data_IF_058369622724
#
_entry.id   IF_058369622724
#
_cell.length_a   1.000
_cell.length_b   1.000
_cell.length_c   1.000
_cell.angle_alpha   90.00
_cell.angle_beta   90.00
_cell.angle_gamma   90.00
#
_symmetry.space_group_name_H-M   'P 1'
#
loop_
_entity.id
_entity.type
_entity.pdbx_description
1 polymer ?
#
# COMPACT_ATOMS: atom_id res chain seq x y z
N UNK A 1 37.42 41.27 42.09
CA UNK A 1 36.80 41.30 40.56
C UNK A 1 37.39 40.23 39.67
N UNK A 2 36.60 39.26 38.82
CA UNK A 2 36.43 38.24 38.74
C UNK A 2 36.53 37.23 37.71
N UNK A 3 37.67 36.75 37.75
CA UNK A 3 37.09 34.96 37.52
C UNK A 3 36.55 34.53 35.77
N UNK A 4 38.00 34.48 35.11
CA UNK A 4 37.51 34.16 33.50
C UNK A 4 37.19 32.62 33.30
N UNK A 5 36.39 32.27 33.65
CA UNK A 5 35.63 31.06 33.09
C UNK A 5 35.86 30.48 31.47
N UNK A 6 36.79 29.82 31.83
CA UNK A 6 36.71 28.94 30.17
C UNK A 6 35.44 28.45 29.98
N UNK A 7 34.61 28.53 29.35
CA UNK A 7 33.33 27.94 28.69
C UNK A 7 33.62 26.64 27.85
N UNK A 8 33.90 25.30 28.51
CA UNK A 8 34.32 24.52 27.65
C UNK A 8 32.87 24.40 27.36
N UNK A 9 32.82 23.88 25.74
CA UNK A 9 31.99 23.92 24.72
C UNK A 9 31.80 22.20 25.30
N UNK A 10 30.39 21.69 25.62
CA UNK A 10 29.99 20.22 25.86
C UNK A 10 30.24 19.42 24.21
N UNK A 11 31.49 18.47 24.45
CA UNK A 11 31.42 17.60 23.27
C UNK A 11 30.39 16.54 23.24
N UNK A 12 29.28 16.55 23.45
CA UNK A 12 28.34 15.75 23.57
C UNK A 12 27.00 15.89 22.55
N UNK A 13 27.15 16.96 22.40
CA UNK A 13 26.37 17.66 20.92
C UNK A 13 25.67 16.91 19.73
N UNK A 14 26.50 15.36 19.81
CA UNK A 14 26.32 14.23 19.27
C UNK A 14 24.90 13.45 19.17
N UNK A 15 23.51 14.35 19.17
CA UNK A 15 22.27 14.32 18.35
C UNK A 15 21.56 13.06 19.58
N UNK A 16 21.07 12.76 20.78
CA UNK A 16 20.31 11.62 21.20
C UNK A 16 19.21 12.05 19.56
N UNK A 17 19.00 11.15 18.87
CA UNK A 17 17.98 11.02 17.96
C UNK A 17 16.61 11.06 18.96
N UNK A 18 14.84 11.69 18.68
CA UNK A 18 14.54 11.09 19.42
C UNK A 18 14.02 9.97 19.15
N UNK A 19 13.19 9.25 19.88
CA UNK A 19 12.21 8.13 19.52
C UNK A 19 11.31 8.67 18.31
N UNK A 20 10.94 9.69 18.68
CA UNK A 20 9.73 9.74 17.28
C UNK A 20 10.37 10.42 16.01
N UNK A 21 12.14 10.75 15.98
CA UNK A 21 13.23 10.71 14.89
C UNK A 21 13.67 9.28 14.18
N UNK A 22 13.58 8.58 15.76
CA UNK A 22 13.98 7.37 15.12
C UNK A 22 13.17 6.67 14.25
N UNK A 23 11.58 6.47 14.79
CA UNK A 23 10.33 6.15 14.02
C UNK A 23 10.45 6.54 12.87
N UNK A 24 10.38 8.00 12.64
CA UNK A 24 10.46 8.75 11.53
C UNK A 24 11.79 8.10 10.18
N UNK A 25 12.42 7.91 10.61
CA UNK A 25 13.38 7.40 10.01
C UNK A 25 13.34 5.78 9.03
N UNK A 26 13.06 5.04 10.05
CA UNK A 26 12.61 3.77 9.63
C UNK A 26 11.20 3.53 9.22
N UNK A 27 10.50 4.51 9.33
CA UNK A 27 9.32 4.36 8.14
C UNK A 27 9.79 5.06 7.29
N UNK A 28 10.57 5.94 6.63
CA UNK A 28 11.12 6.47 5.06
C UNK A 28 12.09 4.79 4.68
N UNK A 29 12.30 4.07 5.60
CA UNK A 29 13.18 3.02 5.18
C UNK A 29 11.96 2.31 4.37
N UNK A 30 10.77 2.03 4.70
CA UNK A 30 10.02 1.03 4.32
C UNK A 30 9.41 1.67 3.17
N UNK A 31 9.13 3.11 3.24
CA UNK A 31 8.79 3.36 2.00
C UNK A 31 9.38 3.86 0.97
N UNK A 32 10.88 4.32 1.15
CA UNK A 32 11.60 3.65 -0.40
C UNK A 32 11.86 1.92 -0.76
N UNK A 33 11.38 1.23 0.05
CA UNK A 33 11.53 -0.09 -0.08
C UNK A 33 10.65 -1.33 0.42
N UNK A 34 8.94 -0.87 -0.28
CA UNK A 34 8.02 -1.27 0.29
C UNK A 34 7.46 -2.88 -0.11
N UNK A 35 8.19 -3.91 -0.84
CA UNK A 35 8.88 -5.08 -1.09
C UNK A 35 8.97 -5.75 0.18
N UNK A 36 10.55 -5.26 1.00
CA UNK A 36 11.15 -5.75 2.15
C UNK A 36 9.88 -5.90 3.08
N UNK A 37 10.37 -6.86 3.83
CA UNK A 37 9.76 -6.98 5.15
C UNK A 37 11.03 -6.80 6.11
N UNK A 38 12.05 -6.60 5.81
CA UNK A 38 13.53 -6.22 6.77
C UNK A 38 13.19 -5.10 7.54
N UNK A 39 12.85 -4.05 6.59
CA UNK A 39 13.00 -2.39 7.36
C UNK A 39 11.82 -2.72 7.81
N UNK A 40 10.68 -3.56 8.32
CA UNK A 40 9.46 -3.21 8.78
C UNK A 40 9.62 -4.30 9.70
N UNK A 41 10.42 -5.18 9.81
CA UNK A 41 10.57 -6.12 11.26
C UNK A 41 11.44 -5.19 11.94
N UNK A 42 12.70 -4.41 11.74
CA UNK A 42 13.29 -3.45 12.36
C UNK A 42 11.96 -2.30 12.78
N UNK A 43 11.40 -1.42 12.25
CA UNK A 43 10.34 -0.96 12.71
C UNK A 43 9.85 -1.03 13.91
N UNK A 44 8.86 -2.55 13.98
CA UNK A 44 7.90 -3.56 14.36
C UNK A 44 8.80 -3.52 15.49
N UNK A 45 10.30 -4.14 15.95
CA UNK A 45 10.87 -4.24 17.08
C UNK A 45 10.95 -2.92 17.97
N UNK A 46 11.28 -1.45 16.75
CA UNK A 46 11.43 -0.63 17.57
C UNK A 46 9.99 -0.10 18.43
N UNK A 47 8.78 -0.15 17.74
CA UNK A 47 7.31 -0.36 18.56
C UNK A 47 6.98 -0.88 19.31
N UNK A 48 7.53 -1.92 19.53
CA UNK A 48 7.64 -2.93 20.49
C UNK A 48 8.16 -2.75 21.92
N UNK A 49 9.58 -1.66 21.66
CA UNK A 49 10.21 -1.55 22.69
C UNK A 49 9.55 -0.22 23.25
N UNK A 50 9.26 0.40 22.41
CA UNK A 50 7.85 1.67 22.86
C UNK A 50 6.67 1.29 23.48
N UNK A 51 6.33 -0.22 23.39
CA UNK A 51 5.12 -0.58 23.85
C UNK A 51 3.76 -0.15 22.67
N UNK A 52 4.35 0.11 21.61
CA UNK A 52 3.22 0.03 20.75
C UNK A 52 2.75 -1.47 19.98
N UNK A 53 1.27 -1.57 19.88
CA UNK A 53 0.91 -2.56 19.59
C UNK A 53 0.82 -3.11 18.19
N UNK A 54 1.27 -1.62 17.67
CA UNK A 54 1.24 -2.04 15.56
C UNK A 54 2.78 -2.72 16.00
N UNK A 55 3.63 -2.49 16.53
CA UNK A 55 4.79 -3.79 16.44
C UNK A 55 4.28 -5.09 16.23
N UNK A 56 3.70 -5.72 16.73
CA UNK A 56 3.07 -7.03 17.31
C UNK A 56 2.65 -7.39 15.67
N UNK A 57 1.22 -6.39 15.11
CA UNK A 57 1.02 -6.46 14.34
C UNK A 57 1.96 -6.93 12.97
N UNK A 58 2.91 -5.87 12.99
CA UNK A 58 3.40 -6.03 11.86
C UNK A 58 4.21 -7.24 11.81
N UNK A 59 5.20 -7.81 13.07
CA UNK A 59 5.26 -8.98 12.84
C UNK A 59 4.73 -10.46 12.69
N UNK A 60 3.42 -10.31 13.03
CA UNK A 60 2.79 -11.64 12.65
C UNK A 60 2.39 -10.90 11.24
N UNK A 61 1.70 -10.16 10.96
CA UNK A 61 1.43 -10.12 9.39
C UNK A 61 2.06 -9.90 8.71
N UNK A 62 3.77 -10.00 8.58
CA UNK A 62 4.63 -10.38 7.98
C UNK A 62 5.55 -11.63 7.65
N UNK A 63 5.21 -12.56 9.09
CA UNK A 63 5.23 -13.44 9.23
C UNK A 63 3.81 -14.23 8.18
N UNK A 64 2.62 -14.23 8.55
CA UNK A 64 1.45 -14.77 7.69
C UNK A 64 1.62 -14.98 6.13
N UNK A 65 2.04 -13.45 5.91
CA UNK A 65 3.07 -13.68 3.98
C UNK A 65 4.05 -14.63 3.84
N UNK A 66 4.71 -14.89 4.40
CA UNK A 66 5.69 -16.06 4.12
C UNK A 66 5.04 -16.99 4.31
N UNK A 67 4.05 -17.35 5.12
CA UNK A 67 3.61 -18.74 5.01
C UNK A 67 2.48 -19.58 4.02
N UNK A 68 2.80 -20.81 3.28
CA UNK A 68 1.71 -21.43 2.40
C UNK A 68 0.45 -21.46 2.85
N UNK A 69 -0.15 -21.49 1.67
CA UNK A 69 -1.82 -21.05 1.77
C UNK A 69 -2.25 -22.00 2.87
N UNK A 70 -1.75 -22.90 2.72
CA UNK A 70 -2.31 -24.57 3.34
C UNK A 70 -1.81 -24.49 4.28
N UNK A 71 -0.71 -23.59 5.42
CA UNK A 71 -0.23 -23.76 6.25
C UNK A 71 -0.60 -24.19 7.70
N UNK A 72 -0.42 -25.02 8.78
CA UNK A 72 -1.74 -24.66 9.41
C UNK A 72 -1.33 -23.85 10.57
N UNK A 73 -0.16 -23.32 10.43
CA UNK A 73 0.01 -22.27 11.38
C UNK A 73 -0.73 -20.59 10.68
N UNK A 74 -1.18 -20.73 9.83
CA UNK A 74 -1.81 -19.61 9.43
C UNK A 74 -3.16 -19.13 10.27
N UNK A 75 -4.17 -20.35 10.43
CA UNK A 75 -5.27 -19.52 11.16
C UNK A 75 -5.15 -19.24 12.74
N UNK A 76 -3.87 -19.75 13.58
CA UNK A 76 -3.67 -19.35 14.73
C UNK A 76 -2.85 -17.63 14.60
N UNK A 77 -2.58 -17.67 13.06
CA UNK A 77 -1.77 -16.07 13.30
C UNK A 77 -3.13 -14.62 12.83
N UNK A 78 -4.05 -15.62 11.92
CA UNK A 78 -4.97 -14.69 11.69
C UNK A 78 -5.78 -14.53 12.29
N UNK A 79 -6.59 -14.96 13.38
CA UNK A 79 -7.00 -14.96 14.41
C UNK A 79 -5.82 -13.86 15.47
N UNK A 80 -5.06 -14.56 15.37
CA UNK A 80 -4.07 -13.12 16.69
C UNK A 80 -3.99 -11.53 15.80
N UNK A 81 -4.14 -11.76 14.24
CA UNK A 81 -4.27 -10.31 13.10
C UNK A 81 -5.86 -9.99 13.63
N UNK A 82 -6.46 -10.39 14.00
CA UNK A 82 -8.17 -10.35 14.04
C UNK A 82 -7.92 -9.69 15.35
N UNK A 83 -7.64 -10.61 16.46
CA UNK A 83 -7.49 -9.88 17.63
C UNK A 83 -6.77 -8.65 17.95
N UNK A 84 -5.87 -8.05 17.10
CA UNK A 84 -4.52 -6.82 16.90
C UNK A 84 -5.59 -5.64 16.62
N UNK A 85 -6.16 -5.79 15.27
CA UNK A 85 -6.91 -4.96 14.38
C UNK A 85 -7.93 -4.81 14.92
N UNK A 86 -8.99 -5.30 16.33
CA UNK A 86 -10.15 -5.13 17.18
C UNK A 86 -9.54 -4.16 17.46
N UNK A 87 -8.13 -3.89 18.41
CA UNK A 87 -7.77 -3.15 19.53
C UNK A 87 -7.42 -1.74 19.03
N UNK A 88 -6.90 -1.36 17.70
CA UNK A 88 -6.64 -0.24 17.34
C UNK A 88 -6.39 0.16 15.61
N UNK A 89 -6.91 -0.33 14.93
CA UNK A 89 -7.35 -0.20 13.30
C UNK A 89 -7.19 1.17 13.24
N UNK A 90 -8.39 1.91 14.40
CA UNK A 90 -8.62 2.93 13.75
C UNK A 90 -7.55 4.08 14.01
N UNK A 91 -6.27 3.76 15.38
CA UNK A 91 -5.68 4.57 15.26
C UNK A 91 -4.64 4.38 14.42
N UNK A 92 -4.51 3.27 13.74
CA UNK A 92 -3.25 2.89 12.61
C UNK A 92 -3.73 2.96 11.19
N UNK A 93 -4.97 3.49 11.14
CA UNK A 93 -5.41 4.15 9.40
C UNK A 93 -5.66 5.47 9.70
N UNK A 94 -5.42 6.30 11.05
CA UNK A 94 -5.86 7.76 10.83
C UNK A 94 -6.04 8.71 10.10
N UNK A 95 -4.28 8.66 9.56
CA UNK A 95 -3.84 9.52 8.42
C UNK A 95 -4.47 9.51 6.93
N UNK A 96 -4.49 8.32 6.76
CA UNK A 96 -5.38 7.78 5.87
C UNK A 96 -6.71 7.72 5.54
N UNK A 97 -7.42 7.89 6.87
CA UNK A 97 -8.90 8.36 6.87
C UNK A 97 -8.66 9.94 6.68
N UNK A 98 -7.87 10.60 7.29
CA UNK A 98 -7.99 12.02 7.01
C UNK A 98 -7.99 12.15 5.74
N UNK A 99 -7.50 11.67 4.85
CA UNK A 99 -7.52 12.09 3.27
C UNK A 99 -8.37 11.82 2.79
N UNK A 100 -9.89 11.07 3.49
CA UNK A 100 -11.06 11.06 3.11
C UNK A 100 -11.72 9.96 2.93
N UNK A 101 -11.12 8.73 3.96
CA UNK A 101 -11.84 7.39 3.54
C UNK A 101 -12.18 7.08 4.98
N UNK A 102 -13.65 7.74 5.37
CA UNK A 102 -14.16 7.73 6.15
C UNK A 102 -15.19 6.95 6.74
N UNK A 103 -16.01 6.64 5.32
CA UNK A 103 -16.63 5.92 5.87
C UNK A 103 -17.15 4.25 5.49
N UNK A 104 -15.98 3.65 4.68
CA UNK A 104 -15.59 2.19 4.55
C UNK A 104 -14.82 1.41 4.39
N UNK A 105 -14.65 0.27 5.61
CA UNK A 105 -14.04 -0.46 5.91
C UNK A 105 -13.61 -1.56 4.78
N UNK A 106 -13.68 -1.20 3.48
CA UNK A 106 -13.66 -1.84 1.96
C UNK A 106 -12.79 -1.02 1.45
N UNK A 107 -12.80 0.21 2.25
CA UNK A 107 -11.74 1.05 1.22
C UNK A 107 -10.08 0.67 1.59
N UNK A 108 -9.87 0.42 2.84
CA UNK A 108 -8.21 1.01 2.99
C UNK A 108 -8.38 -1.02 3.33
N UNK A 109 -7.11 -1.75 2.97
CA UNK A 109 -6.67 -2.86 3.71
C UNK A 109 -4.58 -2.70 4.78
N UNK A 110 -5.01 -3.20 5.73
CA UNK A 110 -3.82 -3.49 6.57
C UNK A 110 -3.18 -4.74 5.76
N UNK A 111 -1.84 -4.16 5.83
CA UNK A 111 -1.13 -5.44 5.72
C UNK A 111 0.06 -5.21 5.76
N UNK A 112 0.76 -6.69 6.32
CA UNK A 112 2.39 -5.49 6.82
C UNK A 112 2.10 -4.85 7.96
N UNK A 113 1.33 -4.64 8.89
CA UNK A 113 1.29 -3.50 9.34
C UNK A 113 0.92 -2.15 8.95
N UNK A 114 0.45 -1.79 7.55
CA UNK A 114 0.48 -0.92 7.01
C UNK A 114 -0.47 -0.76 5.90
N UNK A 115 -1.25 0.62 5.35
CA UNK A 115 -2.23 0.58 4.44
C UNK A 115 -1.51 0.61 3.18
N UNK A 116 -1.62 -0.72 2.57
CA UNK A 116 -0.59 -1.32 1.60
C UNK A 116 -1.20 -1.32 0.49
N UNK A 117 -2.91 -1.65 0.12
CA UNK A 117 -4.32 -1.67 -0.83
C UNK A 117 -4.82 -0.47 -0.38
N UNK A 118 -5.20 0.14 -1.13
CA UNK A 118 -7.05 1.38 -1.40
C UNK A 118 -7.90 0.78 -2.11
N UNK A 119 -9.59 1.27 -2.17
CA UNK A 119 -10.27 1.30 -3.21
C UNK A 119 -10.38 3.28 -3.58
N UNK A 120 -10.09 3.66 -4.50
CA UNK A 120 -10.60 4.78 -5.02
C UNK A 120 -11.40 5.02 -6.01
N UNK A 121 -11.89 6.02 -6.37
CA UNK A 121 -12.58 6.35 -7.41
C UNK A 121 -11.52 6.83 -8.84
N UNK A 122 -11.27 6.17 -9.77
CA UNK A 122 -10.72 6.63 -10.97
C UNK A 122 -10.81 8.60 -11.04
N UNK A 123 -11.12 9.30 -11.16
CA UNK A 123 -11.15 10.36 -11.00
C UNK A 123 -10.53 11.04 -9.47
N UNK A 124 -10.39 10.58 -8.86
CA UNK A 124 -9.43 10.66 -7.34
C UNK A 124 -8.40 10.55 -7.68
N UNK A 125 -7.89 9.01 -8.13
CA UNK A 125 -6.84 8.88 -8.01
C UNK A 125 -5.40 10.00 -8.62
N UNK A 126 -5.39 10.74 -8.82
CA UNK A 126 -4.44 11.41 -9.79
C UNK A 126 -3.83 12.45 -8.33
N UNK A 127 -4.74 12.69 -7.20
CA UNK A 127 -4.75 13.33 -6.14
C UNK A 127 -4.38 12.47 -5.19
N UNK A 128 -5.22 11.57 -4.89
CA UNK A 128 -5.34 10.41 -3.37
C UNK A 128 -3.77 9.75 -3.52
N UNK A 129 -3.63 8.79 -4.48
CA UNK A 129 -2.19 7.94 -4.78
C UNK A 129 -0.87 8.61 -4.38
N UNK A 130 -0.54 9.85 -4.83
CA UNK A 130 0.72 10.21 -4.57
C UNK A 130 0.46 10.56 -3.09
N UNK A 131 -0.46 11.01 -2.75
CA UNK A 131 -0.74 11.51 -1.12
C UNK A 131 -0.92 10.40 -0.19
N UNK A 132 -0.98 9.65 -0.59
CA UNK A 132 -1.15 8.20 0.42
C UNK A 132 0.43 8.06 0.06
N UNK A 133 0.83 7.70 -0.86
CA UNK A 133 2.20 6.74 -1.09
C UNK A 133 3.37 7.87 -0.20
N UNK A 134 2.94 9.04 -0.14
CA UNK A 134 3.91 10.12 1.28
C UNK A 134 3.98 9.24 2.37
N UNK A 135 2.92 8.96 3.01
CA UNK A 135 2.55 8.43 4.21
C UNK A 135 2.73 6.65 4.37
N UNK A 136 2.27 6.05 3.07
CA UNK A 136 2.29 5.08 3.52
C UNK A 136 2.53 4.08 2.31
N UNK A 137 3.49 2.30 2.34
CA UNK A 137 3.60 2.09 1.39
C UNK A 137 3.06 1.46 1.13
N UNK A 138 2.33 2.18 -0.33
CA UNK A 138 0.88 1.71 -1.00
C UNK A 138 1.22 1.18 -2.05
N UNK A 139 0.98 -0.22 -2.31
CA UNK A 139 1.62 -1.38 -3.39
C UNK A 139 0.17 -1.85 -4.23
N UNK A 140 -0.80 -1.62 -3.86
CA UNK A 140 -2.20 -1.78 -4.64
C UNK A 140 -3.10 -0.87 -4.72
N UNK A 141 -3.39 -0.58 -5.57
CA UNK A 141 -5.06 -0.02 -6.23
C UNK A 141 -5.99 -0.56 -6.81
N UNK A 142 -7.13 -0.48 -6.32
CA UNK A 142 -8.19 -0.55 -6.57
C UNK A 142 -9.12 0.52 -7.38
N UNK A 143 -9.56 0.49 -8.31
CA UNK A 143 -10.15 1.61 -9.07
C UNK A 143 -11.60 1.21 -9.57
N UNK A 144 -13.10 1.71 -9.14
CA UNK A 144 -13.78 1.77 -10.20
C UNK A 144 -13.95 2.68 -11.02
N UNK A 145 -14.10 2.47 -12.50
CA UNK A 145 -14.09 3.25 -13.19
C UNK A 145 -15.24 3.62 -13.89
N UNK A 146 -15.85 4.54 -13.90
CA UNK A 146 -17.23 5.19 -14.62
C UNK A 146 -17.21 5.46 -15.82
N UNK A 147 -16.06 6.69 -16.07
CA UNK A 147 -16.20 7.12 -17.58
C UNK A 147 -14.42 6.84 -18.04
N UNK A 148 -14.94 7.32 -19.33
CA UNK A 148 -13.40 7.35 -20.39
C UNK A 148 -12.71 8.18 -19.78
N UNK A 149 -13.04 9.43 -19.43
CA UNK A 149 -11.90 10.61 -19.42
C UNK A 149 -10.98 10.93 -17.65
N UNK A 150 -11.64 9.56 -17.20
CA UNK A 150 -10.75 9.45 -15.95
C UNK A 150 -9.46 8.42 -16.17
N UNK A 151 -9.44 7.26 -17.23
CA UNK A 151 -8.62 6.94 -17.43
C UNK A 151 -7.05 6.96 -17.72
N UNK A 152 -7.07 7.81 -17.99
CA UNK A 152 -5.48 8.36 -18.40
C UNK A 152 -5.06 9.15 -17.32
N UNK A 153 -5.78 9.84 -17.14
CA UNK A 153 -4.93 10.39 -15.31
C UNK A 153 -5.33 8.96 -14.24
N UNK A 154 -5.75 8.06 -14.06
CA UNK A 154 -5.39 6.77 -13.25
C UNK A 154 -4.94 6.06 -13.90
N UNK A 155 -4.95 5.89 -14.67
CA UNK A 155 -3.18 4.93 -15.65
C UNK A 155 -1.62 6.06 -15.20
N UNK A 156 -1.84 6.89 -15.26
CA UNK A 156 -0.48 7.90 -14.91
C UNK A 156 -0.84 8.01 -13.52
N UNK A 157 -1.36 7.94 -12.64
CA UNK A 157 -1.74 7.80 -11.25
C UNK A 157 -0.79 7.14 -10.25
N UNK A 158 -1.33 5.40 -11.52
CA UNK A 158 -0.71 4.14 -10.68
C UNK A 158 0.70 3.56 -11.31
N UNK A 159 1.08 4.40 -12.12
CA UNK A 159 2.42 4.19 -13.46
C UNK A 159 3.38 3.45 -11.79
N UNK A 160 3.47 3.38 -10.63
CA UNK A 160 4.51 3.44 -10.08
C UNK A 160 3.99 1.97 -8.64
N UNK A 161 2.89 2.04 -8.88
CA UNK A 161 1.93 0.84 -8.10
C UNK A 161 2.53 -0.70 -8.09
N UNK A 162 2.40 -1.80 -7.84
CA UNK A 162 3.06 -3.35 -8.13
C UNK A 162 1.30 -3.87 -8.27
N UNK A 163 0.45 -3.32 -7.81
CA UNK A 163 -1.14 -4.49 -8.30
C UNK A 163 -1.80 -2.99 -8.67
N UNK A 164 -2.72 -3.35 -9.62
CA UNK A 164 -3.56 -2.50 -10.10
C UNK A 164 -5.03 -3.41 -10.24
N UNK A 165 -6.25 -3.05 -9.54
CA UNK A 165 -7.52 -3.70 -10.10
C UNK A 165 -8.52 -2.43 -10.12
N UNK A 166 -9.00 -3.19 -12.13
CA UNK A 166 -9.98 -1.74 -12.48
C UNK A 166 -11.33 -2.83 -12.23
N UNK A 167 -12.40 -2.32 -11.94
CA UNK A 167 -13.64 -2.62 -11.68
C UNK A 167 -14.58 -1.77 -12.87
N UNK A 168 -15.44 -2.28 -13.90
CA UNK A 168 -16.03 -1.24 -14.42
C UNK A 168 -17.17 -2.31 -15.02
N UNK A 169 -18.64 -1.79 -15.25
CA UNK A 169 -20.14 -2.54 -15.45
C UNK A 169 -20.06 -1.96 -17.33
N UNK A 170 -19.51 -0.84 -17.67
CA UNK A 170 -19.69 -0.09 -18.75
C UNK A 170 -18.54 -0.95 -20.28
N UNK A 171 -19.29 -1.06 -20.87
CA UNK A 171 -18.23 -2.35 -21.65
C UNK A 171 -17.74 -0.82 -22.58
N UNK A 172 -18.24 -0.02 -23.38
CA UNK A 172 -17.42 1.19 -23.46
C UNK A 172 -16.14 1.91 -22.87
N UNK A 173 -16.52 1.73 -21.53
CA UNK A 173 -15.04 1.85 -20.89
C UNK A 173 -13.87 1.15 -20.59
N UNK A 174 -14.71 -0.56 -20.43
CA UNK A 174 -13.91 -1.68 -21.17
C UNK A 174 -12.53 -1.38 -22.41
N UNK A 175 -13.84 -0.99 -23.42
CA UNK A 175 -13.02 -1.10 -24.23
C UNK A 175 -12.25 0.15 -24.61
N UNK A 176 -12.34 0.90 -24.16
CA UNK A 176 -11.35 2.51 -24.05
C UNK A 176 -10.16 2.23 -23.10
N UNK A 177 -10.28 1.40 -22.09
CA UNK A 177 -9.00 1.12 -20.91
C UNK A 177 -8.21 0.24 -21.63
N UNK A 178 -9.20 -0.85 -22.08
CA UNK A 178 -8.05 -2.16 -22.99
C UNK A 178 -7.02 -1.13 -24.25
N UNK A 179 -7.47 0.29 -24.52
CA UNK A 179 -6.95 1.09 -25.68
C UNK A 179 -5.81 1.18 -24.87
N UNK A 180 -5.94 2.09 -23.82
CA UNK A 180 -4.86 3.05 -23.01
C UNK A 180 -4.17 2.44 -22.37
N UNK A 181 -4.61 0.90 -21.86
CA UNK A 181 -2.97 0.26 -21.42
C UNK A 181 -1.88 0.07 -22.29
N UNK A 182 -2.32 0.72 -23.70
CA UNK A 182 -1.04 0.38 -24.66
C UNK A 182 -0.02 1.54 -24.15
N UNK A 183 -0.73 2.69 -23.96
CA UNK A 183 0.16 3.76 -23.63
C UNK A 183 0.78 3.85 -22.30
N UNK A 184 -0.02 2.92 -21.12
CA UNK A 184 0.42 2.71 -19.57
C UNK A 184 1.42 3.05 -19.89
N UNK A 185 2.97 3.58 -19.19
CA UNK A 185 3.93 2.95 -18.64
C UNK A 185 4.21 2.83 -17.77
N UNK A 186 3.59 1.66 -17.47
CA UNK A 186 3.97 1.04 -16.09
C UNK A 186 5.23 0.95 -15.98
N UNK A 187 6.12 1.41 -14.66
CA UNK A 187 7.73 1.66 -14.69
C UNK A 187 8.09 0.23 -14.16
N UNK A 188 7.50 -0.77 -14.77
CA UNK A 188 8.39 -2.60 -14.96
C UNK A 188 7.81 -2.85 -13.25
N UNK A 189 6.62 -2.38 -12.77
CA UNK A 189 6.47 -2.45 -11.42
C UNK A 189 5.38 -3.46 -11.17
N UNK A 190 3.91 -3.26 -11.76
CA UNK A 190 3.06 -3.74 -12.41
C UNK A 190 3.32 -5.28 -12.16
N UNK A 191 2.70 -5.95 -11.05
CA UNK A 191 3.16 -7.85 -11.23
C UNK A 191 1.19 -8.42 -10.99
N UNK A 192 0.63 -7.92 -10.56
CA UNK A 192 -0.72 -8.05 -10.42
C UNK A 192 -1.87 -6.66 -11.12
N UNK A 193 -2.49 -7.87 -12.11
CA UNK A 193 -3.84 -6.73 -12.87
C UNK A 193 -4.94 -7.73 -12.82
N UNK A 194 -6.12 -7.36 -12.14
CA UNK A 194 -7.52 -7.47 -12.00
C UNK A 194 -8.65 -6.98 -13.07
N UNK A 195 -8.83 -7.46 -13.98
CA UNK A 195 -10.24 -6.60 -14.39
C UNK A 195 -11.04 -7.24 -15.14
N UNK A 196 -12.41 -6.78 -15.99
CA UNK A 196 -13.37 -7.44 -16.13
C UNK A 196 -13.71 -7.93 -17.20
N UNK A 197 -13.86 -9.30 -18.07
CA UNK A 197 -14.07 -9.45 -19.23
C UNK A 197 -13.46 -10.07 -19.94
N UNK A 198 -13.66 -10.80 -21.33
CA UNK A 198 -12.72 -11.04 -22.24
C UNK A 198 -12.41 -10.50 -23.52
N UNK A 199 -12.90 -8.75 -23.32
CA UNK A 199 -12.19 -7.98 -24.10
C UNK A 199 -11.17 -7.35 -23.75
N UNK A 200 -11.38 -6.77 -21.98
CA UNK A 200 -10.08 -6.53 -21.58
C UNK A 200 -8.30 -8.03 -21.81
N UNK A 201 -8.93 -8.56 -21.68
CA UNK A 201 -8.36 -10.13 -21.66
C UNK A 201 -7.24 -10.01 -23.37
N UNK A 202 -8.28 -9.95 -24.02
CA UNK A 202 -7.56 -10.06 -25.70
C UNK A 202 -6.85 -8.54 -25.82
N UNK A 203 -6.95 -7.57 -25.40
CA UNK A 203 -6.67 -6.78 -25.52
C UNK A 203 -5.40 -6.00 -24.72
N UNK A 204 -4.98 -6.80 -23.45
CA UNK A 204 -3.87 -6.72 -22.66
C UNK A 204 -3.03 -7.63 -23.01
N UNK A 205 -3.13 -9.20 -23.52
CA UNK A 205 -2.44 -10.13 -24.39
C UNK A 205 -1.47 -9.90 -25.45
N UNK A 206 -1.69 -8.47 -25.83
CA UNK A 206 -0.63 -7.80 -26.72
C UNK A 206 0.29 -6.93 -26.12
N UNK A 207 0.05 -6.46 -24.97
CA UNK A 207 1.19 -5.56 -24.65
C UNK A 207 2.03 -6.01 -23.95
N UNK A 208 3.12 -5.05 -24.37
CA UNK A 208 4.71 -5.59 -23.99
C UNK A 208 4.67 -5.21 -22.67
N UNK A 209 4.21 -4.14 -21.88
CA UNK A 209 4.11 -3.75 -20.69
C UNK A 209 3.93 -4.83 -19.64
N UNK A 210 2.98 -5.63 -20.23
CA UNK A 210 2.55 -6.43 -19.14
C UNK A 210 3.67 -7.99 -18.82
N UNK A 211 4.80 -8.25 -19.64
CA UNK A 211 5.43 -8.83 -19.66
C UNK A 211 6.50 -9.30 -18.14
N UNK A 212 5.90 -8.15 -16.81
CA UNK A 212 6.49 -8.47 -15.70
C UNK A 212 5.39 -9.07 -14.88
N UNK A 213 3.93 -9.31 -15.08
CA UNK A 213 3.00 -10.05 -14.57
C UNK A 213 3.34 -11.11 -13.48
N UNK A 214 2.90 -11.44 -12.49
CA UNK A 214 2.95 -12.86 -12.05
C UNK A 214 1.64 -13.22 -11.36
N UNK A 215 0.63 -12.04 -11.49
CA UNK A 215 -0.79 -12.53 -11.38
C UNK A 215 -1.71 -11.87 -12.57
N UNK A 216 -2.00 -12.58 -13.22
CA UNK A 216 -3.35 -11.87 -14.28
C UNK A 216 -4.21 -12.51 -13.61
N UNK A 217 -5.53 -12.02 -13.21
CA UNK A 217 -7.20 -12.20 -12.92
C UNK A 217 -7.88 -11.75 -13.42
N UNK A 218 -8.83 -12.59 -14.17
CA UNK A 218 -9.80 -11.53 -15.17
C UNK A 218 -11.10 -12.52 -14.30
N UNK A 219 -12.22 -11.47 -14.19
CA UNK A 219 -13.24 -12.18 -13.64
C UNK A 219 -14.26 -11.76 -15.00
N UNK A 220 -15.26 -13.32 -15.15
CA UNK A 220 -16.05 -12.99 -16.14
C UNK A 220 -17.00 -11.82 -14.93
N UNK A 221 -17.63 -11.04 -16.35
CA UNK A 221 -18.56 -10.17 -15.86
C UNK A 221 -20.05 -10.70 -15.16
N UNK A 222 -20.09 -10.42 -13.79
CA UNK A 222 -20.94 -11.32 -13.15
C UNK A 222 -20.30 -11.81 -11.72
N UNK A 223 -18.71 -12.09 -11.33
CA UNK A 223 -19.18 -12.54 -9.98
C UNK A 223 -18.34 -11.72 -9.17
N UNK A 224 -19.39 -11.06 -8.10
CA UNK A 224 -19.35 -10.35 -7.03
C UNK A 224 -18.23 -10.85 -6.20
N UNK A 225 -17.48 -10.23 -5.54
CA UNK A 225 -16.19 -10.04 -4.68
C UNK A 225 -16.84 -10.94 -3.43
N UNK A 226 -16.38 -12.31 -2.98
CA UNK A 226 -16.32 -13.21 -2.03
C UNK A 226 -14.95 -12.92 -1.64
#
# INVERSE_FOLDING_TARGET
MPEAARRRGNPWSETAMTSDDASAHLLAEILADPARDAARLVYADHLIEHGDPRGELVHVQCKLENLPWDDPARRPLERQVSDLLAVDETAWTRDVRALGFTDHLHQVNLRRGFVERVTVGAEQAPTLVPALRAITPLREVHARLRDVASIDGFGAAVADVEGVSVATSNLEVTRALARSFVGWRQHGKLRMLHGIGPELARSIAAVPALRGLDHLRLSAAGSGVG
#
